data_IF_563169036237
#
_entry.id   IF_563169036237
#
_cell.length_a   1.000
_cell.length_b   1.000
_cell.length_c   1.000
_cell.angle_alpha   90.00
_cell.angle_beta   90.00
_cell.angle_gamma   90.00
#
_symmetry.space_group_name_H-M   'P 1'
#
loop_
_entity.id
_entity.type
_entity.pdbx_description
1 polymer ?
#
# COMPACT_ATOMS: atom_id res chain seq x y z
N UNK A 1 25.65 -5.17 24.67
CA UNK A 1 24.39 -4.28 24.81
C UNK A 1 25.20 -3.15 23.69
N UNK A 2 24.65 -2.61 22.73
CA UNK A 2 25.35 -1.21 22.22
C UNK A 2 24.89 -0.22 22.94
N UNK A 3 25.85 0.82 22.92
CA UNK A 3 25.55 2.07 23.36
C UNK A 3 24.74 2.94 22.79
N UNK A 4 23.55 3.20 23.24
CA UNK A 4 22.41 4.26 22.50
C UNK A 4 23.14 5.36 21.90
N UNK A 5 24.12 6.01 21.82
CA UNK A 5 24.68 7.39 21.87
C UNK A 5 25.48 6.07 20.04
N UNK A 6 25.67 5.16 20.21
CA UNK A 6 26.19 4.49 18.76
C UNK A 6 25.18 4.27 18.07
N UNK A 7 23.94 4.22 18.30
CA UNK A 7 23.11 3.63 18.04
C UNK A 7 22.72 4.95 16.66
N UNK A 8 22.93 5.86 17.38
CA UNK A 8 21.91 7.24 17.01
C UNK A 8 22.80 8.15 15.97
N UNK A 9 24.02 7.74 16.05
CA UNK A 9 24.60 8.22 14.94
C UNK A 9 24.42 7.80 13.92
N UNK A 10 24.38 6.70 13.26
CA UNK A 10 24.02 6.12 12.25
C UNK A 10 22.10 6.08 11.95
N UNK A 11 21.16 7.00 12.98
CA UNK A 11 19.61 6.79 12.57
C UNK A 11 19.67 8.34 11.64
N UNK A 12 18.63 7.94 11.02
CA UNK A 12 18.67 9.23 9.68
C UNK A 12 17.26 9.10 9.85
N UNK A 13 16.56 10.06 10.39
CA UNK A 13 14.73 10.05 10.57
C UNK A 13 14.05 10.39 9.71
N UNK A 14 14.81 11.20 8.41
CA UNK A 14 14.21 11.56 7.43
C UNK A 14 14.45 10.62 6.29
N UNK A 15 15.47 9.43 6.41
CA UNK A 15 15.70 8.68 5.30
C UNK A 15 14.73 7.17 6.16
N UNK A 16 13.59 6.51 5.54
CA UNK A 16 12.95 5.59 5.54
C UNK A 16 13.84 4.40 4.63
N UNK A 17 14.97 3.68 5.47
CA UNK A 17 15.59 2.57 5.04
C UNK A 17 15.18 1.37 4.10
N UNK A 18 13.86 1.04 4.05
CA UNK A 18 13.31 0.00 3.02
C UNK A 18 12.24 1.09 2.12
N UNK A 19 11.91 2.49 2.24
CA UNK A 19 10.56 2.76 1.00
C UNK A 19 11.73 4.12 0.47
N UNK A 20 12.16 3.54 -0.75
CA UNK A 20 13.44 4.30 -1.79
C UNK A 20 12.67 4.93 -2.45
N UNK A 21 11.34 4.56 -2.86
CA UNK A 21 10.83 4.84 -4.33
C UNK A 21 9.42 5.24 -3.85
N UNK A 22 8.59 5.49 -4.79
CA UNK A 22 7.27 6.23 -4.12
C UNK A 22 6.11 5.16 -4.40
N UNK A 23 6.54 4.08 -5.49
CA UNK A 23 5.74 2.69 -5.66
C UNK A 23 5.72 1.91 -4.20
N UNK A 24 6.73 1.73 -3.09
CA UNK A 24 7.01 1.51 -1.89
C UNK A 24 5.84 1.82 -1.04
N UNK A 25 5.75 3.43 -1.08
CA UNK A 25 5.09 4.14 -0.14
C UNK A 25 3.65 3.80 -0.57
N UNK A 26 3.62 3.92 -1.40
CA UNK A 26 1.84 4.02 -1.97
C UNK A 26 1.66 2.52 -1.63
N UNK A 27 2.04 1.17 -1.84
CA UNK A 27 1.82 0.13 -1.40
C UNK A 27 1.94 -0.19 -0.09
N UNK A 28 2.79 0.24 0.82
CA UNK A 28 2.29 0.48 1.92
C UNK A 28 1.17 1.08 2.73
N UNK A 29 0.94 2.58 1.81
CA UNK A 29 -0.44 3.24 2.42
C UNK A 29 -1.75 2.43 1.73
N UNK A 30 -1.80 1.87 0.53
CA UNK A 30 -2.97 0.77 0.05
C UNK A 30 -2.83 -0.48 1.22
N UNK A 31 -1.76 -0.90 2.07
CA UNK A 31 -1.87 -2.16 3.04
C UNK A 31 -2.50 -1.24 4.58
N UNK A 32 -2.39 -0.14 4.44
CA UNK A 32 -2.74 0.31 5.69
C UNK A 32 -4.08 0.43 5.55
N UNK A 33 -4.72 0.96 4.84
CA UNK A 33 -5.78 1.94 4.03
C UNK A 33 -6.94 0.57 4.38
N UNK A 34 -6.35 -0.46 3.77
CA UNK A 34 -7.23 -2.20 3.56
C UNK A 34 -7.06 -2.75 4.85
N UNK A 35 -6.45 -2.55 6.17
CA UNK A 35 -6.11 -3.09 7.31
C UNK A 35 -5.83 -4.61 6.88
N UNK A 36 -4.78 -4.21 5.90
CA UNK A 36 -4.14 -5.66 5.36
C UNK A 36 -2.60 -5.37 5.67
N UNK A 37 -2.12 -5.17 5.75
CA UNK A 37 -0.57 -4.84 6.37
C UNK A 37 0.03 -5.72 6.44
N UNK A 38 -0.33 -7.31 6.47
CA UNK A 38 0.66 -8.59 6.02
C UNK A 38 0.68 -8.72 4.92
N UNK A 39 -0.29 -8.41 3.73
CA UNK A 39 -0.03 -8.73 2.78
C UNK A 39 0.79 -7.50 1.68
N UNK A 40 1.62 -6.60 2.75
CA UNK A 40 2.22 -4.70 2.09
C UNK A 40 2.67 -5.26 1.09
N UNK A 41 3.67 -6.72 1.07
CA UNK A 41 4.25 -7.25 -0.28
C UNK A 41 3.37 -7.24 -1.71
N UNK A 42 2.14 -7.60 -1.56
CA UNK A 42 0.92 -7.87 -2.75
C UNK A 42 1.14 -6.15 -3.36
N UNK A 43 0.50 -5.54 -1.84
CA UNK A 43 -0.15 -4.25 -2.92
C UNK A 43 1.29 -3.38 -3.13
N UNK A 44 2.61 -3.44 -2.53
CA UNK A 44 3.85 -2.56 -3.39
C UNK A 44 4.21 -3.45 -4.68
N UNK A 45 4.00 -5.20 -5.38
CA UNK A 45 3.43 -5.18 -5.99
C UNK A 45 2.68 -4.82 -7.43
N UNK A 46 1.17 -4.69 -6.38
CA UNK A 46 0.48 -3.60 -7.58
C UNK A 46 0.71 -2.31 -7.72
N UNK A 47 1.49 -1.68 -7.03
CA UNK A 47 1.72 0.04 -7.01
C UNK A 47 2.72 0.09 -7.89
N UNK A 48 3.65 -1.09 -8.28
CA UNK A 48 4.90 -1.31 -9.12
C UNK A 48 4.58 -1.24 -10.46
N UNK A 49 3.09 -2.48 -10.67
CA UNK A 49 2.96 -2.57 -11.99
C UNK A 49 1.44 -1.92 -12.72
N UNK A 50 0.56 -1.56 -11.94
CA UNK A 50 -0.22 -1.09 -12.18
C UNK A 50 -0.70 0.95 -12.43
N UNK A 51 -0.69 1.36 -12.98
CA UNK A 51 -1.06 2.54 -12.85
C UNK A 51 -1.84 2.95 -11.57
N UNK A 52 -1.46 4.44 -10.84
CA UNK A 52 -1.58 4.59 -9.48
C UNK A 52 -3.05 4.82 -9.62
N UNK A 53 -3.62 5.66 -10.88
CA UNK A 53 -5.08 5.94 -11.31
C UNK A 53 -6.22 5.21 -10.73
N UNK A 54 -5.54 3.72 -11.51
CA UNK A 54 -6.64 2.54 -11.07
C UNK A 54 -6.80 2.25 -9.75
N UNK A 55 -5.38 1.71 -9.33
CA UNK A 55 -5.69 1.75 -7.47
C UNK A 55 -6.29 2.83 -6.89
N UNK A 56 -6.56 4.12 -6.74
CA UNK A 56 -6.90 4.82 -6.41
C UNK A 56 -8.31 4.93 -6.64
N UNK A 57 -8.74 4.55 -7.72
CA UNK A 57 -9.95 4.68 -8.45
C UNK A 57 -10.87 3.12 -7.45
N UNK A 58 -10.37 2.26 -7.62
CA UNK A 58 -9.78 0.89 -6.52
C UNK A 58 -10.47 1.06 -4.82
N UNK A 59 -9.14 1.88 -4.92
CA UNK A 59 -9.60 2.15 -2.76
C UNK A 59 -10.42 3.39 -2.96
N UNK A 60 -10.46 4.20 -3.99
CA UNK A 60 -11.95 5.19 -3.32
C UNK A 60 -13.28 4.56 -3.04
N UNK A 61 -13.44 3.24 -3.93
CA UNK A 61 -14.52 2.53 -3.70
C UNK A 61 -14.86 1.97 -2.78
N UNK A 62 -13.45 1.15 -1.76
CA UNK A 62 -13.37 0.31 -0.79
C UNK A 62 -13.19 1.00 0.39
N UNK A 63 -13.22 2.62 0.40
CA UNK A 63 -12.91 3.39 1.44
C UNK A 63 -13.64 3.47 2.40
N UNK A 64 -15.08 3.75 2.30
CA UNK A 64 -16.17 4.02 2.81
C UNK A 64 -17.23 3.12 2.88
N UNK A 65 -16.49 1.56 2.78
CA UNK A 65 -17.01 0.56 2.97
C UNK A 65 -17.43 -0.31 4.14
N UNK A 66 -18.14 -0.78 4.46
CA UNK A 66 -18.16 -1.51 5.95
C UNK A 66 -17.49 -3.06 5.97
N UNK A 67 -17.21 -3.63 4.80
CA UNK A 67 -16.85 -4.24 4.59
C UNK A 67 -16.26 -5.22 5.77
N UNK A 68 -16.03 -6.49 5.35
CA UNK A 68 -15.42 -7.70 7.00
C UNK A 68 -13.67 -7.70 6.73
N UNK A 69 -13.38 -7.90 4.73
CA UNK A 69 -12.64 -7.68 4.47
C UNK A 69 -12.67 -6.47 3.17
N UNK A 70 -11.58 -5.44 3.13
CA UNK A 70 -11.67 -4.71 2.69
C UNK A 70 -10.43 -4.95 1.63
N UNK A 71 -9.53 -5.64 1.93
CA UNK A 71 -8.09 -6.12 1.19
C UNK A 71 -8.92 -7.03 -0.20
N UNK A 72 -10.49 -7.77 0.29
CA UNK A 72 -10.55 -8.75 -0.54
C UNK A 72 -11.59 -7.72 -1.99
N UNK A 73 -12.26 -6.75 -1.25
CA UNK A 73 -13.31 -6.32 -1.88
C UNK A 73 -12.17 -5.18 -2.74
N UNK A 74 -11.17 -4.84 -2.50
CA UNK A 74 -10.12 -3.71 -2.90
C UNK A 74 -9.75 -4.70 -3.99
N UNK A 75 -9.68 -6.15 -4.18
CA UNK A 75 -8.69 -6.84 -5.20
C UNK A 75 -9.98 -7.16 -6.25
N UNK A 76 -11.14 -7.22 -5.91
CA UNK A 76 -12.36 -7.55 -6.81
C UNK A 76 -12.83 -6.36 -7.24
N UNK A 77 -12.72 -5.05 -6.82
CA UNK A 77 -12.80 -4.13 -7.64
C UNK A 77 -12.09 -3.86 -8.77
N UNK A 78 -10.22 -3.69 -8.32
CA UNK A 78 -8.98 -3.67 -9.16
C UNK A 78 -9.43 -4.79 -10.37
N UNK A 79 -9.93 -5.95 -10.32
CA UNK A 79 -10.11 -6.52 -11.22
C UNK A 79 -11.47 -6.11 -12.35
N UNK A 80 -12.88 -5.46 -11.74
CA UNK A 80 -13.61 -4.46 -12.41
C UNK A 80 -12.81 -3.40 -13.30
N UNK A 81 -12.44 -2.88 -12.88
CA UNK A 81 -11.81 -1.69 -13.29
C UNK A 81 -10.90 -1.81 -14.74
N UNK A 82 -10.00 -2.88 -14.24
CA UNK A 82 -8.92 -3.78 -15.18
C UNK A 82 -9.71 -4.45 -16.41
N UNK A 83 -11.03 -5.05 -16.63
CA UNK A 83 -11.70 -5.73 -17.83
C UNK A 83 -12.88 -4.81 -18.01
N UNK A 84 -12.51 -3.55 -17.66
CA UNK A 84 -14.02 -2.41 -18.34
C UNK A 84 -14.65 -2.88 -18.05
N UNK A 85 -15.18 -3.56 -16.90
CA UNK A 85 -16.47 -3.71 -16.16
C UNK A 85 -17.34 -2.31 -15.31
N UNK A 86 -16.47 -1.46 -15.47
CA UNK A 86 -17.20 -0.74 -14.62
C UNK A 86 -17.98 0.24 -15.45
N UNK A 87 -19.15 0.65 -15.58
CA UNK A 87 -20.10 1.49 -16.10
C UNK A 87 -20.19 2.50 -15.48
#
# INVERSE_FOLDING_TARGET
>A
MQKIGAILKNFKPAEDKYISREFQSFGIYLSEELDDYKHRGLYIKLAKTIHRAILEKALSFVSDSNAKNKGALFMWKLGQLRAGKDK
#
